data_IF_242030390981
#
_entry.id   IF_242030390981
#
_cell.length_a   1.000
_cell.length_b   1.000
_cell.length_c   1.000
_cell.angle_alpha   90.00
_cell.angle_beta   90.00
_cell.angle_gamma   90.00
#
_symmetry.space_group_name_H-M   'P 1'
#
loop_
_entity.id
_entity.type
_entity.pdbx_description
1 polymer ?
#
# COMPACT_ATOMS: atom_id res chain seq x y z
N UNK A 1 -23.54 -15.27 21.31
CA UNK A 1 -22.70 -14.18 22.13
C UNK A 1 -22.10 -13.16 20.33
N UNK A 2 -22.54 -11.81 20.60
CA UNK A 2 -21.77 -11.15 19.76
C UNK A 2 -20.74 -10.08 19.88
N UNK A 3 -19.66 -10.12 18.76
CA UNK A 3 -18.56 -9.32 19.15
C UNK A 3 -18.86 -7.26 19.77
N UNK A 4 -17.97 -7.71 20.95
CA UNK A 4 -18.43 -5.72 20.92
C UNK A 4 -16.67 -5.70 20.34
N UNK A 5 -16.96 -4.31 19.58
CA UNK A 5 -15.69 -4.26 19.03
C UNK A 5 -14.61 -2.74 19.92
N UNK A 6 -15.68 -2.44 21.32
CA UNK A 6 -14.93 -2.11 22.60
C UNK A 6 -13.95 -2.66 23.57
N UNK A 7 -14.98 -3.75 23.92
CA UNK A 7 -14.46 -4.80 24.86
C UNK A 7 -13.51 -5.75 24.06
N UNK A 8 -13.71 -6.49 23.34
CA UNK A 8 -12.66 -7.22 22.37
C UNK A 8 -11.87 -6.79 21.45
N UNK A 9 -10.53 -7.44 21.42
CA UNK A 9 -9.24 -7.06 20.43
C UNK A 9 -9.43 -7.26 18.97
N UNK A 10 -9.35 -5.98 18.51
CA UNK A 10 -9.54 -5.54 16.89
C UNK A 10 -8.41 -6.70 16.45
N UNK A 11 -8.94 -7.46 15.31
CA UNK A 11 -8.23 -7.75 14.56
C UNK A 11 -8.15 -7.34 13.60
N UNK A 12 -6.42 -7.21 13.06
CA UNK A 12 -5.91 -6.67 11.93
C UNK A 12 -5.14 -7.66 11.48
N UNK A 13 -5.54 -8.33 10.08
CA UNK A 13 -4.15 -9.83 9.54
C UNK A 13 -3.64 -9.17 7.81
N UNK A 14 -3.08 -9.71 7.76
CA UNK A 14 -2.29 -9.52 6.20
C UNK A 14 -2.60 -11.01 6.10
N UNK A 15 -3.21 -11.16 4.66
CA UNK A 15 -3.27 -12.52 4.32
C UNK A 15 -2.47 -12.27 2.57
N UNK A 16 -1.71 -13.36 2.17
CA UNK A 16 -1.37 -13.14 0.63
C UNK A 16 -1.96 -14.18 0.09
N UNK A 17 -2.90 -13.46 -0.61
CA UNK A 17 -3.18 -14.64 -2.07
C UNK A 17 -2.54 -15.24 -2.66
N UNK A 18 -2.27 -16.23 -3.23
CA UNK A 18 -1.52 -17.14 -4.25
C UNK A 18 -1.83 -16.63 -5.63
N UNK A 19 -3.14 -14.90 -5.46
CA UNK A 19 -3.18 -14.66 -7.05
C UNK A 19 -3.83 -13.60 -6.76
N UNK A 20 -3.06 -12.56 -7.89
CA UNK A 20 -3.70 -11.21 -7.27
C UNK A 20 -5.30 -11.17 -7.69
N UNK A 21 -6.01 -10.57 -6.96
CA UNK A 21 -7.46 -10.46 -7.52
C UNK A 21 -7.64 -8.97 -7.74
N UNK A 22 -6.57 -7.85 -8.25
CA UNK A 22 -6.35 -6.74 -8.61
C UNK A 22 -5.35 -6.11 -9.19
N UNK A 23 -5.46 -6.41 -10.77
CA UNK A 23 -4.38 -6.31 -11.68
C UNK A 23 -4.45 -4.42 -12.03
N UNK A 24 -5.46 -4.24 -11.08
CA UNK A 24 -5.34 -2.02 -11.59
C UNK A 24 -5.22 -1.47 -10.62
N UNK A 25 -4.24 -1.93 -9.80
CA UNK A 25 -3.60 -1.51 -8.50
C UNK A 25 -2.47 -0.48 -8.75
N UNK A 26 -2.46 0.63 -8.54
CA UNK A 26 -1.70 1.94 -8.69
C UNK A 26 -0.76 1.64 -7.44
N UNK A 27 0.48 1.74 -7.92
CA UNK A 27 1.72 2.16 -7.13
C UNK A 27 2.13 2.65 -7.31
N UNK A 28 2.95 3.54 -6.27
CA UNK A 28 3.43 4.27 -5.95
C UNK A 28 5.04 4.35 -5.41
N UNK A 29 6.27 4.77 -5.85
CA UNK A 29 7.40 4.37 -5.17
C UNK A 29 8.32 5.58 -4.87
N UNK A 30 8.51 5.69 -3.59
CA UNK A 30 9.64 6.44 -2.87
C UNK A 30 10.74 6.50 -2.67
N UNK A 31 11.46 6.98 -3.37
CA UNK A 31 13.05 6.39 -3.28
C UNK A 31 14.39 7.64 -3.78
N UNK A 32 15.13 7.36 -3.36
CA UNK A 32 16.48 7.76 -4.27
C UNK A 32 16.84 7.37 -5.86
N UNK A 33 17.47 7.80 -6.04
CA UNK A 33 17.68 7.70 -7.77
C UNK A 33 17.55 6.72 -8.39
N UNK A 34 18.68 6.05 -7.70
CA UNK A 34 18.76 4.18 -7.97
C UNK A 34 17.28 3.67 -8.14
N UNK A 35 16.45 3.94 -7.04
CA UNK A 35 14.90 3.31 -7.29
C UNK A 35 14.01 3.86 -8.16
N UNK A 36 14.02 5.30 -8.43
CA UNK A 36 13.45 5.94 -9.59
C UNK A 36 13.94 4.85 -10.91
N UNK A 37 14.75 5.43 -10.72
CA UNK A 37 15.76 4.74 -12.01
C UNK A 37 14.95 2.89 -12.55
N UNK A 38 15.03 1.98 -11.24
CA UNK A 38 14.30 1.09 -11.28
C UNK A 38 12.90 0.45 -11.23
N UNK A 39 12.16 1.87 -11.28
CA UNK A 39 10.45 2.00 -11.01
C UNK A 39 10.65 2.32 -12.61
N UNK A 40 11.38 3.26 -12.91
CA UNK A 40 10.81 3.77 -14.08
C UNK A 40 10.72 2.55 -15.53
N UNK A 41 12.08 1.59 -15.17
CA UNK A 41 12.35 0.75 -15.62
C UNK A 41 11.46 -0.77 -15.86
N UNK A 42 10.41 -0.33 -14.70
CA UNK A 42 9.35 -1.36 -14.52
C UNK A 42 8.11 -0.31 -15.01
N UNK A 43 7.96 0.58 -15.50
CA UNK A 43 6.97 1.59 -15.47
C UNK A 43 6.08 2.04 -14.12
N UNK A 44 6.36 1.64 -13.08
CA UNK A 44 5.87 2.36 -11.95
C UNK A 44 6.73 3.65 -11.49
N UNK A 45 5.13 4.71 -11.25
CA UNK A 45 5.12 5.91 -10.70
C UNK A 45 5.79 5.78 -9.65
N UNK A 46 6.89 7.20 -10.15
CA UNK A 46 7.90 6.98 -8.73
C UNK A 46 8.37 8.95 -8.35
N UNK A 47 8.49 8.52 -6.99
CA UNK A 47 8.89 10.34 -6.30
C UNK A 47 10.37 10.50 -5.37
N UNK A 48 10.63 11.23 -5.88
CA UNK A 48 12.17 11.59 -5.22
C UNK A 48 11.88 12.35 -3.76
N UNK A 49 12.57 12.87 -2.82
CA UNK A 49 12.56 13.10 -1.75
C UNK A 49 12.52 14.53 -1.98
N UNK A 50 12.81 15.53 -3.18
CA UNK A 50 12.75 17.08 -3.54
C UNK A 50 10.93 17.41 -3.93
N UNK A 51 10.58 16.62 -4.28
CA UNK A 51 9.05 16.39 -4.43
C UNK A 51 8.08 15.99 -3.46
N UNK A 52 8.63 15.06 -2.67
CA UNK A 52 7.96 14.76 -0.89
C UNK A 52 8.43 16.53 -0.18
N UNK A 53 9.46 16.72 -0.27
CA UNK A 53 9.81 18.26 0.28
C UNK A 53 8.64 19.46 -0.20
N UNK A 54 8.38 19.43 -1.73
CA UNK A 54 7.58 20.58 -2.06
C UNK A 54 6.11 20.05 -1.71
N UNK A 55 5.58 19.23 -1.62
CA UNK A 55 4.30 18.34 -1.22
C UNK A 55 4.01 19.05 0.68
N UNK A 56 5.54 19.05 1.45
CA UNK A 56 5.07 19.40 2.49
C UNK A 56 4.21 20.49 3.12
N UNK A 57 3.13 20.30 4.08
CA UNK A 57 2.68 21.26 4.34
C UNK A 57 1.49 21.05 3.61
N UNK A 58 1.38 20.87 2.52
CA UNK A 58 -0.51 21.03 1.05
C UNK A 58 -1.34 20.23 1.71
N UNK A 59 -1.97 19.55 2.89
CA UNK A 59 -2.68 18.52 3.07
C UNK A 59 -3.44 18.55 1.70
N UNK A 60 -4.15 19.00 1.04
CA UNK A 60 -5.22 19.17 -0.61
C UNK A 60 -4.58 18.21 -1.42
N UNK A 61 -2.74 18.45 -1.78
CA UNK A 61 -2.50 17.51 -2.50
C UNK A 61 -1.83 16.14 -2.11
N UNK A 62 -1.22 16.07 -0.66
CA UNK A 62 -1.65 14.88 -0.14
C UNK A 62 -2.68 14.44 -0.18
N UNK A 63 -3.78 14.50 -0.13
CA UNK A 63 -5.06 13.51 -0.25
C UNK A 63 -5.06 13.17 -1.69
N UNK A 64 -5.00 14.19 -2.40
CA UNK A 64 -5.36 13.89 -4.24
C UNK A 64 -4.13 12.58 -4.55
N UNK A 65 -2.86 12.57 -3.87
CA UNK A 65 -1.86 11.76 -4.37
C UNK A 65 -2.49 10.60 -3.72
N UNK A 66 -2.90 10.25 -1.82
CA UNK A 66 -3.61 9.24 -1.78
C UNK A 66 -4.88 8.54 -2.51
N UNK A 67 -5.91 9.56 -3.08
CA UNK A 67 -6.45 8.94 -3.35
C UNK A 67 -6.50 8.40 -5.41
N UNK A 68 -4.91 9.03 -5.87
CA UNK A 68 -4.61 8.77 -6.95
C UNK A 68 -4.11 7.14 -6.91
N UNK A 69 -2.92 6.57 -5.84
CA UNK A 69 -2.64 5.49 -5.55
C UNK A 69 -3.17 4.66 -4.73
N UNK A 70 -3.19 3.46 -5.09
CA UNK A 70 -3.55 2.82 -4.11
C UNK A 70 -2.75 2.42 -3.01
N UNK A 71 -1.22 2.02 -3.30
CA UNK A 71 -0.17 1.65 -2.21
C UNK A 71 0.62 2.33 -2.70
N UNK A 72 1.66 2.52 -1.40
CA UNK A 72 3.06 3.33 -1.79
C UNK A 72 3.87 2.23 -1.34
N UNK A 73 5.43 2.40 -2.04
CA UNK A 73 6.45 1.41 -1.19
C UNK A 73 7.26 2.55 -1.14
N UNK A 74 8.45 2.70 -0.02
CA UNK A 74 9.68 3.51 0.09
C UNK A 74 10.46 3.01 0.76
N UNK A 75 11.67 3.47 0.27
CA UNK A 75 13.08 2.75 0.48
C UNK A 75 13.16 3.14 2.33
N UNK A 76 14.49 2.31 2.90
CA UNK A 76 14.78 2.61 4.35
C UNK A 76 14.67 3.81 4.61
N UNK A 77 15.86 4.93 3.95
CA UNK A 77 15.81 6.21 4.48
C UNK A 77 14.63 6.54 3.74
N UNK A 78 13.65 6.34 3.04
CA UNK A 78 12.50 6.89 3.90
C UNK A 78 11.68 7.26 4.19
N UNK A 79 11.09 6.10 4.79
CA UNK A 79 9.98 5.65 5.75
C UNK A 79 10.09 6.45 6.94
N UNK A 80 11.45 6.43 7.88
CA UNK A 80 11.38 7.39 8.64
C UNK A 80 11.12 8.58 8.66
N UNK A 81 11.58 9.50 7.09
CA UNK A 81 10.95 10.95 7.08
C UNK A 81 9.45 10.96 7.18
N UNK A 82 9.00 9.87 6.16
CA UNK A 82 7.18 9.86 5.69
C UNK A 82 6.78 10.69 6.85
N UNK A 83 6.38 10.16 7.92
CA UNK A 83 5.76 10.09 8.56
C UNK A 83 5.50 12.10 9.33
N UNK A 84 6.91 12.35 8.90
CA UNK A 84 6.88 14.08 9.13
C UNK A 84 7.00 14.84 8.29
N UNK A 85 7.33 14.12 6.74
CA UNK A 85 6.86 15.12 5.70
C UNK A 85 5.58 15.01 4.72
N UNK A 86 5.34 13.89 5.16
CA UNK A 86 3.50 13.63 4.91
C UNK A 86 2.64 13.73 5.53
N UNK A 87 2.95 14.03 6.52
CA UNK A 87 1.75 14.28 7.65
C UNK A 87 0.49 12.85 8.40
N UNK A 88 0.15 12.84 8.70
CA UNK A 88 -1.29 12.52 8.98
C UNK A 88 -1.69 11.52 8.04
N UNK A 89 -1.58 12.17 7.13
CA UNK A 89 -2.48 12.27 5.89
C UNK A 89 -2.58 10.95 5.17
N UNK A 90 -1.61 10.38 5.20
CA UNK A 90 -1.41 9.05 4.49
C UNK A 90 -1.56 7.24 5.49
N UNK A 91 -1.54 8.17 6.48
CA UNK A 91 -1.42 6.85 7.60
C UNK A 91 -3.02 6.95 8.17
N UNK A 92 -4.04 8.06 8.10
CA UNK A 92 -5.03 8.29 8.34
C UNK A 92 -5.93 7.53 6.81
N UNK A 93 -5.53 7.75 5.36
CA UNK A 93 -5.91 6.59 4.63
C UNK A 93 -5.90 5.46 4.65
N UNK A 94 -5.00 5.19 5.58
CA UNK A 94 -4.82 3.34 5.86
C UNK A 94 -3.58 3.15 4.92
N UNK A 95 -2.84 3.99 3.86
CA UNK A 95 -2.00 4.02 2.79
C UNK A 95 -0.53 4.04 3.53
N UNK A 96 -0.45 3.12 4.56
CA UNK A 96 1.36 3.46 5.01
C UNK A 96 1.86 2.78 3.79
N UNK A 97 3.50 3.20 3.51
CA UNK A 97 4.35 2.82 2.66
C UNK A 97 4.96 1.46 3.15
N UNK A 98 5.04 0.06 2.04
CA UNK A 98 5.54 -0.95 2.43
C UNK A 98 6.83 -0.45 2.33
N UNK A 99 8.31 -1.19 3.27
CA UNK A 99 9.62 -1.14 3.14
C UNK A 99 10.20 -1.56 2.17
N UNK A 100 11.02 -1.10 0.95
CA UNK A 100 12.07 -1.63 0.10
C UNK A 100 13.51 -1.46 0.41
N UNK A 101 14.27 -2.74 0.43
CA UNK A 101 15.25 -2.93 0.93
C UNK A 101 16.06 -2.80 -0.71
N UNK A 102 17.14 -2.17 -0.31
CA UNK A 102 17.68 -1.49 -1.72
C UNK A 102 18.55 -2.98 -2.75
N UNK A 103 18.50 -3.78 -1.91
CA UNK A 103 18.78 -5.23 -2.35
C UNK A 103 17.99 -6.12 -2.80
N UNK A 104 16.51 -5.62 -2.80
CA UNK A 104 15.03 -6.49 -3.21
C UNK A 104 14.86 -6.31 -4.06
N UNK A 105 14.31 -7.30 -5.32
CA UNK A 105 13.72 -7.48 -6.44
C UNK A 105 11.87 -6.20 -6.45
N UNK A 106 12.19 -4.88 -6.61
CA UNK A 106 11.29 -4.50 -6.64
C UNK A 106 10.14 -4.92 -7.33
N UNK A 107 9.98 -5.25 -8.71
CA UNK A 107 8.56 -6.17 -9.07
C UNK A 107 8.05 -7.50 -8.06
N UNK A 108 9.00 -8.46 -7.72
CA UNK A 108 8.51 -9.05 -6.73
C UNK A 108 7.75 -8.77 -5.77
N UNK A 109 8.56 -7.91 -5.20
CA UNK A 109 7.81 -7.08 -3.76
C UNK A 109 6.43 -6.15 -4.36
N UNK A 110 6.31 -5.77 -5.03
CA UNK A 110 5.02 -5.05 -5.93
C UNK A 110 4.05 -6.24 -5.98
N UNK A 111 4.68 -7.58 -6.51
CA UNK A 111 3.63 -8.37 -6.98
C UNK A 111 3.06 -9.12 -5.19
N UNK A 112 3.91 -9.08 -4.54
CA UNK A 112 3.59 -9.88 -3.22
C UNK A 112 2.64 -8.79 -2.45
N UNK A 113 2.88 -6.85 -2.98
CA UNK A 113 2.01 -6.66 -2.33
C UNK A 113 0.82 -6.31 -3.02
N UNK A 114 0.47 -6.43 -4.17
CA UNK A 114 -0.77 -6.68 -4.96
C UNK A 114 -1.58 -7.87 -4.72
N UNK A 115 -1.11 -9.16 -4.30
CA UNK A 115 -1.06 -10.36 -3.86
C UNK A 115 -1.24 -10.12 -2.08
N UNK A 116 -1.17 -9.35 -1.42
CA UNK A 116 -1.55 -9.33 -0.35
C UNK A 116 -2.88 -8.38 -0.07
N UNK A 117 -3.97 -8.71 0.58
CA UNK A 117 -4.78 -8.36 1.27
C UNK A 117 -5.15 -7.94 2.81
N UNK A 118 -5.07 -7.05 2.90
CA UNK A 118 -5.04 -6.42 4.45
C UNK A 118 -6.87 -6.32 4.92
N UNK A 119 -6.90 -7.19 6.00
CA UNK A 119 -8.24 -7.23 6.43
C UNK A 119 -8.16 -6.49 8.20
N UNK A 120 -8.96 -5.51 8.08
CA UNK A 120 -8.60 -4.57 9.40
C UNK A 120 -10.05 -4.45 10.06
N UNK A 121 -10.36 -5.19 11.10
CA UNK A 121 -11.72 -4.96 11.33
C UNK A 121 -12.10 -3.27 12.15
N UNK A 122 -12.87 -2.64 11.42
CA UNK A 122 -13.14 -1.33 11.96
C UNK A 122 -14.34 -1.08 12.52
N UNK A 123 -14.94 0.02 13.20
CA UNK A 123 -16.12 0.59 13.75
C UNK A 123 -17.38 -0.79 13.39
N UNK A 124 -17.31 -1.49 12.18
CA UNK A 124 -18.45 -2.04 11.74
C UNK A 124 -17.93 -3.52 11.80
N UNK A 125 -19.08 -4.33 11.83
CA UNK A 125 -19.06 -6.42 11.90
C UNK A 125 -18.68 -6.47 10.59
N UNK A 126 -18.91 -6.28 9.58
CA UNK A 126 -18.56 -6.18 8.24
C UNK A 126 -16.92 -6.61 8.02
N UNK A 127 -16.54 -7.61 7.21
CA UNK A 127 -15.66 -7.46 6.62
C UNK A 127 -15.70 -7.45 4.91
N UNK A 128 -15.34 -6.63 4.49
CA UNK A 128 -15.36 -6.59 2.85
C UNK A 128 -13.99 -6.98 2.18
N UNK A 129 -13.31 -7.79 1.50
CA UNK A 129 -11.98 -8.16 1.43
C UNK A 129 -12.15 -8.87 -0.33
N UNK A 130 -11.32 -8.13 -1.12
CA UNK A 130 -11.23 -8.89 -3.11
C UNK A 130 -10.87 -10.21 -2.50
N UNK A 131 -11.00 -11.29 -3.01
CA UNK A 131 -11.41 -12.69 -2.80
C UNK A 131 -10.52 -13.38 -4.39
N UNK A 132 -11.15 -12.49 -5.69
CA UNK A 132 -10.99 -12.62 -6.84
C UNK A 132 -11.68 -12.12 -7.78
N UNK A 133 -11.41 -11.89 -9.07
CA UNK A 133 -11.22 -11.25 -10.36
C UNK A 133 -12.50 -12.10 -11.11
N UNK A 134 -13.49 -11.75 -11.66
CA UNK A 134 -14.64 -12.66 -12.85
C UNK A 134 -13.84 -13.45 -14.01
N UNK A 135 -12.75 -13.13 -14.26
CA UNK A 135 -11.37 -13.76 -15.17
C UNK A 135 -10.63 -15.16 -14.41
N UNK A 136 -10.76 -15.14 -13.28
CA UNK A 136 -9.89 -16.18 -12.40
C UNK A 136 -10.78 -17.38 -11.96
N UNK A 137 -10.08 -18.74 -12.40
CA UNK A 137 -10.68 -20.16 -12.62
C UNK A 137 -11.32 -20.41 -10.87
N UNK A 138 -12.26 -20.96 -10.77
CA UNK A 138 -12.37 -21.30 -9.40
C UNK A 138 -11.31 -22.22 -8.00
N UNK A 139 -10.69 -22.69 -9.12
CA UNK A 139 -9.56 -23.29 -8.20
C UNK A 139 -8.45 -22.09 -7.78
N UNK A 140 -8.76 -21.18 -8.10
CA UNK A 140 -7.56 -19.90 -7.77
C UNK A 140 -8.06 -18.93 -6.73
N UNK A 141 -9.73 -19.24 -6.80
CA UNK A 141 -10.34 -18.09 -5.75
C UNK A 141 -10.61 -18.86 -4.60
N UNK A 142 -10.98 -20.59 -4.25
CA UNK A 142 -10.79 -21.06 -3.03
C UNK A 142 -9.76 -21.13 -2.32
N UNK A 143 -9.28 -20.56 -1.47
CA UNK A 143 -8.39 -20.38 -0.30
C UNK A 143 -8.97 -21.53 0.79
#
# INVERSE_FOLDING_TARGET
KNYDPQRDKRFSGTFKLPSVPRPNLKCCVLGNAAHCEQADRIGVDHMSVEDLKKLNKNKKLVKKLAKRYDFFMASDNMIKQIPRLLGPGLTKAGKFPTLISSSDDMQGKIDEVKATIKFQMKKVMCLNVAVGNVTMTHKEIVV
#
